data_IF_461143584036
#
_entry.id   IF_461143584036
#
_cell.length_a   1.000
_cell.length_b   1.000
_cell.length_c   1.000
_cell.angle_alpha   90.00
_cell.angle_beta   90.00
_cell.angle_gamma   90.00
#
_symmetry.space_group_name_H-M   'P 1'
#
loop_
_entity.id
_entity.type
_entity.pdbx_description
1 polymer ?
#
# COMPACT_ATOMS: atom_id res chain seq x y z
N UNK A 1 -8.63 15.68 -21.08
CA UNK A 1 -9.16 14.14 -20.48
C UNK A 1 -8.44 14.24 -18.61
N UNK A 2 -8.66 14.04 -17.70
CA UNK A 2 -8.30 14.20 -16.49
C UNK A 2 -7.94 12.83 -16.65
N UNK A 3 -6.86 12.81 -15.86
CA UNK A 3 -6.73 11.08 -15.73
C UNK A 3 -6.87 11.24 -14.17
N UNK A 4 -7.49 9.65 -13.99
CA UNK A 4 -7.62 9.49 -12.22
C UNK A 4 -6.36 8.43 -12.36
N UNK A 5 -5.73 8.94 -10.93
CA UNK A 5 -4.45 8.49 -10.49
C UNK A 5 -4.89 7.30 -9.28
N UNK A 6 -5.96 7.04 -9.15
CA UNK A 6 -6.27 6.22 -8.04
C UNK A 6 -7.44 5.99 -8.53
N UNK A 7 -7.96 4.42 -8.01
CA UNK A 7 -9.03 3.60 -8.25
C UNK A 7 -10.04 4.45 -7.00
N UNK A 8 -11.08 3.90 -7.08
CA UNK A 8 -12.56 4.00 -5.65
C UNK A 8 -12.79 5.70 -6.21
N UNK A 9 -12.42 6.63 -7.11
CA UNK A 9 -13.28 8.02 -7.12
C UNK A 9 -14.45 8.43 -7.80
N UNK A 10 -15.43 7.17 -7.71
CA UNK A 10 -16.82 7.46 -8.02
C UNK A 10 -17.37 8.31 -8.18
N UNK A 11 -17.39 9.80 -7.23
CA UNK A 11 -18.08 10.77 -6.86
C UNK A 11 -17.63 11.71 -8.27
N UNK A 12 -16.31 11.84 -8.12
CA UNK A 12 -15.54 12.61 -8.88
C UNK A 12 -15.99 12.02 -10.57
N UNK A 13 -16.29 10.73 -10.85
CA UNK A 13 -16.38 9.94 -12.14
C UNK A 13 -17.89 10.51 -12.92
N UNK A 14 -18.96 10.33 -11.63
CA UNK A 14 -19.86 10.45 -12.06
C UNK A 14 -20.11 12.10 -12.19
N UNK A 15 -19.81 13.07 -11.39
CA UNK A 15 -19.75 14.45 -11.92
C UNK A 15 -19.52 14.50 -13.34
N UNK A 16 -17.93 13.82 -13.82
CA UNK A 16 -17.50 14.40 -14.72
C UNK A 16 -18.57 13.71 -15.97
N UNK A 17 -19.07 12.63 -15.76
CA UNK A 17 -20.39 11.96 -16.89
C UNK A 17 -21.63 12.99 -16.85
N UNK A 18 -21.91 13.94 -15.75
CA UNK A 18 -23.42 13.92 -15.12
C UNK A 18 -24.25 12.94 -15.28
N UNK A 19 -23.95 11.83 -14.79
CA UNK A 19 -24.50 10.65 -13.95
C UNK A 19 -24.60 10.59 -12.01
N UNK A 20 -25.57 9.99 -11.76
CA UNK A 20 -25.93 9.90 -10.33
C UNK A 20 -24.76 8.87 -9.93
N UNK A 21 -24.10 8.73 -8.95
CA UNK A 21 -23.33 7.78 -8.53
C UNK A 21 -24.09 5.92 -8.24
N UNK A 22 -25.07 6.60 -8.09
CA UNK A 22 -25.96 5.02 -8.31
C UNK A 22 -25.85 4.03 -9.18
N UNK A 23 -25.57 4.65 -10.75
CA UNK A 23 -25.57 4.05 -11.74
C UNK A 23 -24.33 3.90 -12.12
N UNK A 24 -23.17 3.59 -11.93
CA UNK A 24 -21.81 3.38 -11.66
C UNK A 24 -21.37 2.03 -10.74
N UNK A 25 -21.10 1.39 -11.66
CA UNK A 25 -20.35 0.14 -11.54
C UNK A 25 -19.01 0.41 -11.01
N UNK A 26 -18.52 0.04 -9.87
CA UNK A 26 -17.02 0.80 -9.50
C UNK A 26 -16.50 -0.68 -9.58
N UNK A 27 -15.44 -0.99 -10.38
CA UNK A 27 -14.59 -2.01 -10.51
C UNK A 27 -12.78 -1.62 -10.33
N UNK A 28 -13.33 -0.23 -9.64
CA UNK A 28 -11.24 0.15 -9.98
C UNK A 28 -10.79 -0.01 -8.47
N UNK A 29 -11.71 -0.28 -7.67
CA UNK A 29 -10.88 -0.19 -5.96
C UNK A 29 -11.26 -1.98 -5.66
N UNK A 30 -9.97 -2.60 -5.06
CA UNK A 30 -9.90 -3.69 -4.21
C UNK A 30 -10.49 -3.80 -3.05
N UNK A 31 -11.19 -2.60 -2.36
CA UNK A 31 -11.68 -2.28 -0.83
C UNK A 31 -12.73 -3.20 -0.74
N UNK A 32 -12.59 -4.35 0.37
CA UNK A 32 -13.28 -4.97 1.00
C UNK A 32 -14.81 -4.36 1.33
N UNK A 33 -15.68 -5.16 0.29
CA UNK A 33 -16.71 -4.56 0.86
C UNK A 33 -17.77 -5.20 1.86
N UNK A 34 -17.14 -6.38 2.58
CA UNK A 34 -17.68 -7.06 3.47
C UNK A 34 -17.42 -6.43 4.72
N UNK A 35 -18.54 -5.94 5.12
CA UNK A 35 -18.49 -4.90 6.79
C UNK A 35 -18.05 -5.90 8.00
N UNK A 36 -17.05 -5.73 8.50
CA UNK A 36 -16.94 -6.64 10.17
C UNK A 36 -17.91 -6.05 10.83
N UNK A 37 -18.70 -7.03 11.88
CA UNK A 37 -19.06 -6.40 12.62
C UNK A 37 -18.59 -6.51 14.03
N UNK A 38 -18.24 -4.94 14.02
CA UNK A 38 -17.17 -4.64 15.18
C UNK A 38 -18.71 -4.30 16.73
N UNK A 39 -18.58 -4.67 17.66
CA UNK A 39 -19.28 -4.66 18.77
C UNK A 39 -18.51 -3.92 19.47
N UNK A 40 -17.74 -2.66 19.25
CA UNK A 40 -17.32 -1.71 20.39
C UNK A 40 -18.31 -0.18 20.41
N UNK A 41 -18.30 -0.11 21.65
CA UNK A 41 -18.94 1.16 21.93
C UNK A 41 -17.40 2.41 22.00
N UNK A 42 -16.83 2.55 21.49
CA UNK A 42 -16.35 4.15 21.13
C UNK A 42 -16.13 5.02 22.15
N UNK A 43 -17.23 5.33 23.15
CA UNK A 43 -17.34 6.18 24.17
C UNK A 43 -17.07 5.61 25.68
N UNK A 44 -16.47 4.44 25.41
CA UNK A 44 -16.38 3.50 27.02
C UNK A 44 -14.49 3.45 26.22
N UNK A 45 -13.61 4.19 25.36
CA UNK A 45 -12.54 3.99 25.22
C UNK A 45 -11.19 5.18 26.15
N UNK A 46 -10.88 4.76 26.91
CA UNK A 46 -10.33 5.82 27.43
C UNK A 46 -9.15 6.58 27.11
N UNK A 47 -9.79 7.94 26.43
CA UNK A 47 -8.41 8.95 25.83
C UNK A 47 -7.89 9.80 27.14
N UNK A 48 -7.70 9.23 28.42
CA UNK A 48 -6.99 10.29 29.07
C UNK A 48 -5.30 10.41 28.96
N UNK A 49 -5.24 9.26 28.39
CA UNK A 49 -3.34 9.14 28.78
C UNK A 49 -2.93 8.38 26.99
N UNK A 50 -1.86 8.82 26.72
CA UNK A 50 -0.84 8.16 25.61
C UNK A 50 -1.54 6.84 25.31
N UNK A 51 -1.53 6.01 24.06
CA UNK A 51 -2.09 5.05 23.84
C UNK A 51 -0.62 4.34 23.87
N UNK A 52 -0.31 3.19 24.84
CA UNK A 52 0.85 1.92 24.71
C UNK A 52 0.62 1.16 23.43
N UNK A 53 1.49 0.44 22.58
CA UNK A 53 1.40 -0.38 21.95
C UNK A 53 2.13 -1.88 22.23
N UNK A 54 2.30 -2.50 23.08
CA UNK A 54 3.05 -3.36 23.58
C UNK A 54 1.93 -4.82 23.17
N UNK A 55 1.07 -4.43 23.91
CA UNK A 55 0.34 -5.48 23.67
C UNK A 55 -0.28 -5.87 22.26
N UNK A 56 -0.28 -4.92 21.37
CA UNK A 56 -0.90 -4.98 20.37
C UNK A 56 0.24 -5.90 19.26
N UNK A 57 1.70 -5.66 19.64
CA UNK A 57 2.52 -5.73 19.11
C UNK A 57 2.80 -7.24 18.95
N UNK A 58 2.33 -7.62 20.88
CA UNK A 58 2.43 -9.32 21.31
C UNK A 58 1.52 -9.86 20.21
N UNK A 59 -0.12 -9.34 20.44
CA UNK A 59 -0.93 -10.19 19.83
C UNK A 59 -0.37 -9.91 17.98
N UNK A 60 -0.37 -9.30 17.59
CA UNK A 60 0.49 -9.18 15.94
C UNK A 60 1.26 -10.56 15.52
N UNK A 61 2.45 -10.51 16.57
CA UNK A 61 3.33 -11.30 16.46
C UNK A 61 3.31 -12.84 17.02
N UNK A 62 1.97 -12.79 18.12
CA UNK A 62 1.71 -14.67 18.65
C UNK A 62 0.77 -14.90 16.91
N UNK A 63 -0.02 -13.80 16.26
CA UNK A 63 -0.86 -14.24 15.11
C UNK A 63 0.03 -14.21 13.85
N UNK A 64 1.07 -13.65 13.52
CA UNK A 64 1.57 -14.20 12.54
C UNK A 64 3.24 -15.33 12.92
N UNK A 65 3.62 -16.05 14.02
CA UNK A 65 4.34 -16.38 14.03
C UNK A 65 5.98 -16.11 14.33
N UNK A 66 6.01 -14.53 14.59
CA UNK A 66 7.43 -13.76 14.15
C UNK A 66 7.39 -13.46 15.91
N UNK A 67 8.77 -12.46 16.23
CA UNK A 67 9.39 -11.67 17.25
C UNK A 67 8.58 -10.37 17.21
N UNK A 68 8.14 -9.93 18.36
CA UNK A 68 7.69 -8.13 18.29
C UNK A 68 8.76 -7.86 17.87
N UNK A 69 10.25 -7.76 17.69
CA UNK A 69 11.20 -7.02 17.14
C UNK A 69 11.26 -6.96 15.77
N UNK A 70 10.61 -7.85 15.13
CA UNK A 70 10.53 -8.17 13.79
C UNK A 70 9.66 -7.51 13.16
N UNK A 71 8.44 -6.91 14.10
CA UNK A 71 7.52 -5.99 13.54
C UNK A 71 7.49 -4.32 13.67
N UNK A 72 7.16 -3.75 12.67
CA UNK A 72 6.87 -2.33 13.07
C UNK A 72 5.51 -1.86 12.51
N UNK A 73 4.83 -0.99 13.16
CA UNK A 73 3.84 -0.96 12.74
C UNK A 73 3.73 0.72 12.22
N UNK A 74 2.28 0.77 10.90
CA UNK A 74 2.74 2.08 10.70
C UNK A 74 1.06 2.25 9.89
N UNK A 75 0.82 3.71 9.72
CA UNK A 75 -0.75 4.25 10.02
C UNK A 75 -1.06 4.05 8.59
N UNK A 76 -1.21 2.85 7.90
CA UNK A 76 -1.71 2.59 6.62
C UNK A 76 -0.14 1.79 5.80
N UNK A 77 -0.06 1.31 4.84
CA UNK A 77 0.63 1.38 3.78
C UNK A 77 1.87 1.75 3.30
N UNK A 78 1.29 3.05 2.71
CA UNK A 78 1.86 4.56 2.06
C UNK A 78 2.69 4.53 2.92
N UNK A 79 2.30 5.07 4.41
CA UNK A 79 2.97 5.15 5.60
C UNK A 79 4.54 4.54 5.36
N UNK A 80 4.22 3.28 5.71
CA UNK A 80 5.42 2.11 5.73
C UNK A 80 6.53 2.41 4.72
N UNK A 81 5.91 2.38 3.34
CA UNK A 81 6.57 2.56 1.93
C UNK A 81 7.60 3.62 1.89
N UNK A 82 7.01 4.75 2.31
CA UNK A 82 7.69 6.09 2.31
C UNK A 82 8.68 5.75 3.31
N UNK A 83 8.47 5.44 4.73
CA UNK A 83 9.72 5.28 5.63
C UNK A 83 10.68 4.27 5.21
N UNK A 84 10.49 3.17 4.64
CA UNK A 84 11.16 2.02 3.90
C UNK A 84 12.35 2.59 3.12
N UNK A 85 11.48 3.36 1.76
CA UNK A 85 12.38 4.44 1.25
C UNK A 85 13.50 4.89 1.90
N UNK A 86 13.21 6.19 2.95
CA UNK A 86 13.76 6.86 3.38
C UNK A 86 14.85 6.26 4.36
N UNK A 87 14.47 4.97 4.86
CA UNK A 87 15.63 4.34 5.68
C UNK A 87 16.71 3.53 4.76
N UNK A 88 16.80 3.00 3.85
CA UNK A 88 17.01 2.42 3.39
C UNK A 88 18.40 2.83 2.51
N UNK A 89 18.02 4.21 1.93
CA UNK A 89 18.60 5.47 1.28
C UNK A 89 19.87 4.62 0.34
N UNK A 90 19.56 3.60 -0.51
CA UNK A 90 20.24 3.17 -1.63
C UNK A 90 19.71 4.45 -2.70
N UNK A 91 20.96 3.24 -3.86
CA UNK A 91 20.98 4.51 -5.22
C UNK A 91 20.06 4.81 -6.22
N UNK A 92 19.43 3.59 -6.35
CA UNK A 92 18.62 2.92 -6.82
C UNK A 92 17.68 1.81 -6.82
N UNK A 93 16.40 2.15 -8.06
CA UNK A 93 15.02 1.11 -7.29
C UNK A 93 14.66 0.42 -8.11
N UNK A 94 14.39 -1.03 -8.47
CA UNK A 94 13.72 -1.96 -9.24
C UNK A 94 12.40 -1.65 -8.98
N UNK A 95 11.88 -1.68 -10.00
CA UNK A 95 9.86 -1.80 -9.42
C UNK A 95 9.40 -2.70 -9.99
N UNK A 96 9.06 -4.04 -9.93
CA UNK A 96 8.37 -4.73 -11.32
C UNK A 96 6.78 -4.58 -11.27
N UNK A 97 6.40 -3.49 -12.43
CA UNK A 97 5.31 -3.08 -12.94
C UNK A 97 4.44 -4.06 -13.74
N UNK A 98 3.18 -3.59 -13.94
CA UNK A 98 2.32 -2.68 -13.08
C UNK A 98 2.83 -3.45 -11.43
N UNK A 99 2.67 -2.03 -10.69
CA UNK A 99 2.88 -2.17 -9.10
C UNK A 99 1.83 -0.70 -8.73
N UNK A 100 1.51 -1.34 -7.00
CA UNK A 100 0.94 0.11 -6.51
C UNK A 100 1.88 1.40 -6.84
N UNK A 101 1.07 2.32 -7.23
CA UNK A 101 1.55 3.48 -7.73
C UNK A 101 2.59 4.43 -6.48
N UNK A 102 2.40 3.77 -5.22
CA UNK A 102 3.13 4.67 -4.20
C UNK A 102 4.71 4.33 -3.91
N UNK A 103 4.79 2.97 -4.61
CA UNK A 103 6.71 2.77 -4.40
C UNK A 103 7.07 3.54 -5.56
N UNK A 104 6.70 3.91 -6.50
CA UNK A 104 7.45 4.80 -7.81
C UNK A 104 7.04 6.11 -7.06
N UNK A 105 6.17 6.54 -6.36
CA UNK A 105 6.36 8.14 -5.82
C UNK A 105 7.15 8.14 -4.91
N UNK A 106 7.46 6.92 -3.92
CA UNK A 106 8.26 7.31 -2.94
C UNK A 106 9.83 7.26 -3.39
N UNK A 107 10.03 6.38 -4.66
CA UNK A 107 11.23 6.55 -5.41
C UNK A 107 11.78 7.33 -5.55
N UNK A 108 10.77 8.20 -6.47
CA UNK A 108 10.95 9.70 -7.26
C UNK A 108 11.50 10.57 -5.87
N UNK A 109 10.87 10.39 -4.64
CA UNK A 109 11.02 11.67 -4.12
C UNK A 109 12.13 11.46 -2.60
N UNK A 110 12.97 10.60 -2.86
CA UNK A 110 14.26 10.00 -1.91
C UNK A 110 15.22 9.70 -2.94
N UNK A 111 14.91 10.15 -4.67
CA UNK A 111 15.67 10.20 -5.42
C UNK A 111 16.69 9.34 -5.88
N UNK A 112 15.86 8.52 -5.47
CA UNK A 112 16.61 6.67 -5.99
C UNK A 112 16.69 7.03 -7.85
N UNK A 113 17.41 6.24 -8.40
CA UNK A 113 17.53 5.87 -9.82
C UNK A 113 16.57 5.28 -9.68
N UNK A 114 15.19 5.50 -10.58
CA UNK A 114 14.26 4.48 -10.69
C UNK A 114 14.19 3.91 -11.87
N UNK A 115 14.02 2.07 -12.08
CA UNK A 115 13.89 1.31 -13.00
C UNK A 115 12.55 0.48 -12.74
N UNK A 116 11.38 0.84 -13.78
CA UNK A 116 10.72 -0.23 -13.97
C UNK A 116 10.10 -1.40 -15.14
N UNK A 117 10.42 -2.05 -14.52
CA UNK A 117 10.68 -3.88 -15.14
C UNK A 117 9.16 -3.73 -15.37
N UNK A 118 9.11 -4.54 -16.89
CA UNK A 118 7.63 -4.97 -17.34
C UNK A 118 7.94 -6.41 -16.88
N UNK A 119 7.21 -6.88 -15.56
CA UNK A 119 6.94 -8.41 -15.17
C UNK A 119 6.49 -9.69 -15.69
N UNK A 120 5.78 -8.65 -16.97
CA UNK A 120 5.26 -9.79 -17.80
C UNK A 120 5.90 -10.20 -19.08
N UNK A 121 7.18 -9.98 -18.90
CA UNK A 121 7.75 -9.50 -20.43
C UNK A 121 9.01 -10.05 -20.39
N UNK A 122 9.91 -9.25 -18.74
CA UNK A 122 11.21 -9.34 -18.33
C UNK A 122 11.50 -9.38 -16.48
N UNK A 123 10.46 -10.26 -16.68
CA UNK A 123 11.05 -11.28 -15.09
C UNK A 123 12.58 -11.63 -14.64
N UNK A 124 13.24 -12.04 -15.47
CA UNK A 124 14.46 -12.33 -15.67
C UNK A 124 15.61 -11.46 -15.56
N UNK A 125 15.55 -10.30 -15.98
CA UNK A 125 16.40 -9.28 -15.63
C UNK A 125 17.29 -9.28 -14.55
N UNK A 126 18.18 -9.04 -15.19
CA UNK A 126 19.49 -8.59 -13.89
C UNK A 126 19.52 -7.76 -13.57
N UNK A 127 19.27 -7.91 -12.18
CA UNK A 127 19.49 -6.70 -11.37
C UNK A 127 21.12 -5.94 -10.73
N UNK A 128 21.10 -4.97 -10.80
CA UNK A 128 21.87 -4.55 -9.90
C UNK A 128 22.35 -4.72 -8.80
N UNK A 129 23.39 -4.95 -8.27
CA UNK A 129 23.81 -5.17 -6.47
C UNK A 129 23.77 -3.65 -5.97
N UNK A 130 23.50 -3.93 -4.61
CA UNK A 130 23.12 -2.38 -3.49
C UNK A 130 21.89 -2.02 -4.48
N UNK A 131 20.98 -2.24 -4.53
CA UNK A 131 19.53 -1.66 -5.29
C UNK A 131 18.31 -1.91 -4.64
N UNK A 132 17.52 -1.39 -4.27
CA UNK A 132 16.10 -1.49 -3.69
C UNK A 132 15.39 -2.96 -5.04
N UNK A 133 14.62 -3.57 -5.00
CA UNK A 133 14.05 -4.45 -5.11
C UNK A 133 12.13 -4.46 -4.81
N UNK A 134 11.46 -4.03 -5.14
CA UNK A 134 10.20 -4.32 -5.32
C UNK A 134 9.17 -5.00 -5.93
N UNK A 135 8.83 -6.16 -5.64
CA UNK A 135 8.47 -7.32 -5.81
C UNK A 135 6.92 -7.32 -5.12
N UNK A 136 5.75 -7.38 -5.74
CA UNK A 136 4.48 -7.56 -5.11
C UNK A 136 3.67 -8.06 -5.49
N UNK A 137 3.93 -9.44 -4.43
CA UNK A 137 3.17 -10.33 -4.25
C UNK A 137 1.64 -10.95 -3.45
N UNK A 138 0.76 -10.90 -3.44
CA UNK A 138 -0.07 -10.87 -4.65
C UNK A 138 -0.05 -9.45 -5.41
N UNK A 139 0.22 -9.12 -6.80
CA UNK A 139 0.30 -7.47 -6.80
C UNK A 139 -0.95 -7.20 -7.41
N UNK A 140 -1.13 -6.13 -7.10
CA UNK A 140 -2.12 -5.00 -7.86
C UNK A 140 -2.15 -4.56 -8.80
N UNK A 141 -2.59 -4.56 -10.32
CA UNK A 141 -3.98 -4.54 -10.49
C UNK A 141 -4.27 -6.19 -10.76
N UNK A 142 -3.93 -7.18 -10.77
CA UNK A 142 -3.99 -8.14 -11.91
C UNK A 142 -4.55 -9.54 -10.47
N UNK A 143 -3.85 -9.14 -9.30
CA UNK A 143 -4.31 -10.60 -8.55
C UNK A 143 -3.33 -11.48 -8.57
N UNK A 144 -2.42 -11.68 -9.52
CA UNK A 144 -1.33 -13.12 -9.72
C UNK A 144 -0.29 -12.73 -8.51
N UNK A 145 0.03 -14.24 -8.62
CA UNK A 145 1.30 -14.67 -7.47
C UNK A 145 2.07 -15.00 -8.58
#
# INVERSE_FOLDING_TARGET
>A
MRTFEHGGQIEKFALELGCDVSEIIDLSSNINFVKPQINIDFNTLDISSYPTYDKLYEQIALNYGVETSQIELFNGGSSAIFSLFKHLNLESCNIYSPAYLEYKKASLNFGYKLNLINRFENIDVEIKKNSLVIFVNPSTPDGKY
#
